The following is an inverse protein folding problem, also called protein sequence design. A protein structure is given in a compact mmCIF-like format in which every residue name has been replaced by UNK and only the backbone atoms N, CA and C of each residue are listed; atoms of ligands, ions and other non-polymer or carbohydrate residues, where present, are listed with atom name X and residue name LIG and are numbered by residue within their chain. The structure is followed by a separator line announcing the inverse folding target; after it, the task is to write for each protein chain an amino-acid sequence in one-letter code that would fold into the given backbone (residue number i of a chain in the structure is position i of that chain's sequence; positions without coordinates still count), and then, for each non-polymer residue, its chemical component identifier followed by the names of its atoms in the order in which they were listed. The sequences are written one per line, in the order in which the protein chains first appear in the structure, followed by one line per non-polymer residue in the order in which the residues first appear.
data_IF_147832878093
#
_entry.id   IF_147832878093
#
_cell.length_a   1.000
_cell.length_b   1.000
_cell.length_c   1.000
_cell.angle_alpha   90.00
_cell.angle_beta   90.00
_cell.angle_gamma   90.00
#
_symmetry.space_group_name_H-M   'P 1'
#
loop_
_entity.id
_entity.type
_entity.pdbx_description
1 polymer ?
#
# COMPACT_ATOMS: atom_id res chain seq x y z
N UNK A 1 -0.39 -18.30 0.49
CA UNK A 1 0.17 -17.01 0.55
C UNK A 1 0.32 -16.29 -0.96
N UNK A 2 -0.66 -14.92 -1.16
CA UNK A 2 -1.27 -14.28 -1.91
C UNK A 2 0.21 -13.60 -2.98
N UNK A 3 0.23 -13.95 -3.96
CA UNK A 3 0.98 -13.03 -4.84
C UNK A 3 0.73 -11.55 -5.11
N UNK A 4 1.94 -10.93 -4.71
CA UNK A 4 1.44 -9.46 -4.03
C UNK A 4 2.04 -8.28 -5.29
N UNK A 5 1.19 -7.67 -6.49
CA UNK A 5 2.15 -6.66 -7.65
C UNK A 5 1.22 -5.56 -7.17
N UNK A 6 2.58 -4.35 -7.05
CA UNK A 6 1.65 -3.24 -7.44
C UNK A 6 1.27 -2.41 -8.23
N UNK A 7 0.31 -1.63 -7.96
CA UNK A 7 0.05 -0.55 -9.64
C UNK A 7 1.55 0.01 -9.45
N UNK A 8 1.92 0.36 -10.78
CA UNK A 8 3.27 0.48 -11.53
C UNK A 8 3.26 2.30 -11.11
N UNK A 9 2.40 2.94 -11.25
CA UNK A 9 2.62 4.10 -10.08
C UNK A 9 2.73 4.21 -9.12
N UNK A 10 2.14 3.48 -7.93
CA UNK A 10 2.28 3.56 -6.62
C UNK A 10 3.99 2.87 -6.50
N UNK A 11 4.05 1.67 -7.26
CA UNK A 11 5.68 1.28 -6.93
C UNK A 11 6.55 2.47 -7.34
N UNK A 12 6.49 3.26 -8.41
CA UNK A 12 6.90 4.39 -8.60
C UNK A 12 7.20 5.54 -7.88
N UNK A 13 6.06 6.20 -6.86
CA UNK A 13 5.93 6.62 -6.17
C UNK A 13 6.78 6.33 -4.81
N UNK A 14 6.80 4.97 -4.52
CA UNK A 14 7.59 4.45 -3.64
C UNK A 14 8.95 4.77 -3.29
N UNK A 15 9.12 4.01 -4.51
CA UNK A 15 10.61 3.97 -4.87
C UNK A 15 11.38 5.70 -4.93
N UNK A 16 10.50 6.53 -5.60
CA UNK A 16 10.60 7.87 -5.69
C UNK A 16 10.92 8.23 -4.10
N UNK A 17 10.00 8.01 -2.81
CA UNK A 17 10.80 8.47 -1.56
C UNK A 17 12.21 7.87 -1.06
N UNK A 18 12.62 7.06 -1.73
CA UNK A 18 13.97 6.57 -1.45
C UNK A 18 14.93 7.44 -2.03
N UNK A 19 14.84 8.72 -3.22
CA UNK A 19 15.58 9.13 -3.95
C UNK A 19 15.87 10.23 -3.11
N UNK A 20 14.99 10.65 -2.28
CA UNK A 20 15.31 11.99 -2.23
C UNK A 20 15.90 12.44 -0.23
N UNK A 21 17.33 13.21 -0.86
CA UNK A 21 18.27 13.11 -0.06
C UNK A 21 17.85 13.48 1.53
N UNK A 22 16.88 14.15 1.75
CA UNK A 22 16.09 15.08 2.74
C UNK A 22 15.24 13.79 3.40
N UNK A 23 14.63 13.24 2.72
CA UNK A 23 13.62 12.23 3.04
C UNK A 23 14.04 10.82 3.98
N UNK A 24 15.59 10.20 4.06
CA UNK A 24 16.42 9.21 4.03
C UNK A 24 16.05 8.54 5.48
N UNK A 25 16.60 9.68 6.44
CA UNK A 25 16.63 9.27 7.74
C UNK A 25 14.72 8.52 8.24
N UNK A 26 13.71 9.30 7.54
CA UNK A 26 12.41 8.75 8.04
C UNK A 26 12.07 7.16 6.83
N UNK A 27 12.36 7.28 5.72
CA UNK A 27 12.90 6.56 4.86
C UNK A 27 12.62 5.09 5.26
N UNK A 28 13.55 4.46 6.08
CA UNK A 28 14.31 3.16 6.35
C UNK A 28 12.72 2.88 7.35
N UNK A 29 12.14 3.33 8.22
CA UNK A 29 11.28 3.11 9.29
C UNK A 29 9.58 2.71 8.20
N UNK A 30 9.50 3.76 7.24
CA UNK A 30 8.55 3.72 6.08
C UNK A 30 8.46 2.37 5.60
N UNK A 31 9.82 2.24 4.92
CA UNK A 31 10.28 0.93 4.06
C UNK A 31 9.63 -0.35 5.29
N UNK A 32 10.06 -0.57 6.27
CA UNK A 32 9.87 -1.33 7.30
C UNK A 32 8.24 -1.42 7.83
N UNK A 33 7.57 -0.44 7.83
CA UNK A 33 6.48 -0.46 8.29
C UNK A 33 5.53 -0.93 7.12
N UNK A 34 5.81 -0.52 5.75
CA UNK A 34 5.38 -0.52 4.17
C UNK A 34 5.89 -2.35 4.71
N UNK A 35 6.45 -3.09 4.68
CA UNK A 35 6.82 -4.33 4.31
C UNK A 35 6.44 -5.13 5.27
N UNK A 36 5.90 -4.59 6.40
CA UNK A 36 5.36 -5.87 7.35
C UNK A 36 3.73 -5.53 7.16
N UNK A 37 3.44 -4.31 6.55
CA UNK A 37 1.91 -4.65 6.21
C UNK A 37 1.75 -5.71 5.05
N UNK A 38 2.48 -5.31 4.07
CA UNK A 38 2.72 -5.89 2.92
C UNK A 38 2.58 -7.35 2.95
N UNK A 39 3.32 -7.86 4.07
CA UNK A 39 3.63 -9.05 4.70
C UNK A 39 2.56 -10.22 4.71
N UNK A 40 1.83 -9.30 5.85
CA UNK A 40 0.82 -9.51 6.57
C UNK A 40 -0.50 -9.54 5.69
N UNK A 41 -0.66 -8.90 4.49
CA UNK A 41 -1.63 -9.23 3.52
C UNK A 41 -1.01 -10.15 2.54
N UNK A 42 0.16 -10.33 2.35
CA UNK A 42 0.52 -11.71 1.88
C UNK A 42 -0.69 -12.87 2.38
N UNK A 43 -0.22 -12.90 3.65
CA UNK A 43 -0.56 -13.86 4.64
C UNK A 43 -2.26 -14.14 4.43
N UNK A 44 -2.55 -13.18 5.11
CA UNK A 44 -3.78 -12.81 5.03
C UNK A 44 -5.32 -12.27 4.39
N UNK A 45 -4.61 -12.61 3.05
CA UNK A 45 -5.74 -11.19 2.40
C UNK A 45 -6.86 -10.92 2.37
N UNK A 46 -7.55 -12.07 2.77
CA UNK A 46 -9.13 -12.39 2.76
C UNK A 46 -9.51 -12.16 4.42
N UNK A 47 -8.65 -11.79 5.39
CA UNK A 47 -8.83 -11.53 6.46
C UNK A 47 -8.75 -10.43 6.78
N UNK A 48 -7.67 -9.49 6.56
CA UNK A 48 -7.52 -8.83 7.23
C UNK A 48 -7.70 -6.95 6.33
N UNK A 49 -8.19 -6.25 6.61
CA UNK A 49 -8.70 -5.19 6.05
C UNK A 49 -10.25 -5.07 6.11
N UNK A 50 -10.72 -3.76 6.41
CA UNK A 50 -12.18 -3.51 5.62
C UNK A 50 -12.49 -3.56 3.92
N UNK A 51 -13.19 -4.15 4.12
CA UNK A 51 -13.90 -4.49 2.89
C UNK A 51 -14.82 -3.06 2.01
N UNK A 52 -13.86 -2.66 1.28
CA UNK A 52 -14.65 -1.60 0.55
C UNK A 52 -15.59 -1.67 -0.29
N UNK A 53 -15.31 -2.25 -1.74
CA UNK A 53 -16.40 -3.04 -2.60
C UNK A 53 -15.88 -3.85 -3.87
N UNK A 54 -17.40 -4.56 -3.86
CA UNK A 54 -16.94 -5.89 -5.18
C UNK A 54 -16.57 -5.25 -6.88
N UNK A 55 -15.43 -5.87 -7.48
CA UNK A 55 -15.44 -5.53 -8.75
C UNK A 55 -16.09 -6.59 -9.41
N UNK A 56 -17.01 -6.49 -9.33
CA UNK A 56 -18.22 -7.50 -10.31
C UNK A 56 -18.34 -8.28 -10.94
N UNK A 57 -17.09 -7.89 -12.42
CA UNK A 57 -17.36 -8.07 -13.07
C UNK A 57 -15.90 -8.74 -13.49
N UNK A 58 -14.50 -8.88 -12.44
CA UNK A 58 -13.52 -9.45 -12.34
C UNK A 58 -13.45 -10.53 -11.12
N UNK A 59 -13.99 -10.67 -10.30
CA UNK A 59 -13.97 -11.41 -9.33
C UNK A 59 -12.87 -10.86 -8.18
N UNK A 60 -12.86 -9.40 -8.31
CA UNK A 60 -11.79 -8.80 -6.83
C UNK A 60 -12.72 -7.86 -6.08
N UNK A 61 -12.25 -7.83 -4.93
CA UNK A 61 -12.85 -7.63 -3.78
C UNK A 61 -11.82 -6.40 -3.06
N UNK A 62 -11.98 -5.47 -3.23
CA UNK A 62 -11.23 -4.34 -2.87
C UNK A 62 -11.12 -4.01 -1.19
N UNK A 63 -10.26 -3.77 -0.89
CA UNK A 63 -10.08 -3.66 0.63
C UNK A 63 -9.04 -2.97 0.86
N UNK A 64 -9.35 -2.14 2.34
CA UNK A 64 -8.10 -1.10 2.95
C UNK A 64 -8.07 -1.93 4.48
N UNK A 65 -6.13 -1.83 4.55
CA UNK A 65 -5.81 -2.20 5.75
C UNK A 65 -4.83 -0.79 6.08
N UNK A 66 -5.61 -0.53 7.23
CA UNK A 66 -4.52 0.25 7.87
C UNK A 66 -3.33 -0.05 8.83
N UNK A 67 -2.54 0.04 8.90
CA UNK A 67 -1.10 -0.17 9.59
C UNK A 67 -0.93 0.71 10.94
N UNK A 68 0.14 1.31 11.14
CA UNK A 68 0.64 2.13 12.34
C UNK A 68 0.56 3.39 11.74
N UNK A 69 0.94 3.93 10.35
CA UNK A 69 1.07 5.12 10.05
C UNK A 69 0.79 4.75 8.56
N UNK A 70 0.55 3.16 7.50
CA UNK A 70 0.29 3.36 6.72
C UNK A 70 -0.81 3.18 6.13
N UNK A 71 -2.01 3.22 5.47
CA UNK A 71 -3.14 2.64 5.00
C UNK A 71 -2.44 1.74 3.64
N UNK A 72 -3.27 1.04 3.33
CA UNK A 72 -3.06 0.01 1.70
C UNK A 72 -4.22 -0.18 1.32
N UNK A 73 -4.50 0.34 0.37
CA UNK A 73 -5.69 -0.35 -0.56
C UNK A 73 -5.28 -1.43 -1.36
N UNK A 74 -5.90 -2.04 -1.88
CA UNK A 74 -5.56 -3.42 -2.22
C UNK A 74 -6.71 -4.18 -3.08
N UNK A 75 -7.09 -4.93 -3.94
CA UNK A 75 -8.14 -5.64 -4.43
C UNK A 75 -7.34 -7.09 -4.52
N UNK A 76 -7.86 -8.29 -3.77
CA UNK A 76 -8.07 -10.08 -3.62
C UNK A 76 -8.99 -10.20 -4.55
N UNK A 77 -7.73 -11.45 -5.19
CA UNK A 77 -8.59 -12.43 -5.83
C UNK A 77 -7.91 -13.65 -5.45
N UNK A 78 -9.34 -14.09 -4.55
CA UNK A 78 -8.95 -15.99 -4.19
C UNK A 78 -9.21 -17.27 -5.03
N UNK A 79 -9.51 -16.95 -6.35
CA UNK A 79 -9.29 -17.56 -7.53
C UNK A 79 -8.21 -17.88 -8.17
N UNK A 80 -7.17 -16.92 -7.97
CA UNK A 80 -5.87 -16.59 -8.73
C UNK A 80 -4.75 -16.74 -7.71
N UNK A 81 -5.43 -16.51 -6.24
CA UNK A 81 -4.34 -16.23 -5.52
C UNK A 81 -3.40 -14.76 -5.28
N UNK A 82 -3.78 -13.78 -5.71
CA UNK A 82 -3.35 -12.93 -6.61
C UNK A 82 -3.66 -11.36 -5.21
N UNK A 83 -2.89 -10.50 -5.52
CA UNK A 83 -3.07 -9.00 -4.91
C UNK A 83 -2.64 -7.94 -5.32
N UNK A 84 -3.24 -7.47 -5.87
CA UNK A 84 -2.91 -5.72 -6.33
C UNK A 84 -3.39 -4.90 -5.30
N UNK A 85 -2.30 -4.01 -5.28
CA UNK A 85 -1.80 -2.73 -4.29
C UNK A 85 -2.32 -1.90 -5.37
N UNK A 86 -3.40 -1.09 -5.25
CA UNK A 86 -4.49 -0.18 -5.68
C UNK A 86 -3.67 1.46 -5.33
N UNK A 87 -3.49 1.55 -3.98
CA UNK A 87 -3.22 2.74 -3.25
C UNK A 87 -2.01 2.55 -2.17
N UNK A 88 -1.19 3.34 -1.88
CA UNK A 88 -0.59 3.51 -0.67
C UNK A 88 -0.59 5.01 -0.36
N UNK A 89 -1.00 5.38 1.14
CA UNK A 89 -1.06 6.14 2.03
C UNK A 89 -0.86 6.38 3.48
N UNK A 90 -0.39 7.39 3.74
CA UNK A 90 -0.11 7.77 4.84
C UNK A 90 -1.82 7.74 6.03
N UNK A 91 -1.21 7.50 6.79
CA UNK A 91 -2.62 7.24 8.13
C UNK A 91 -2.86 7.56 9.27
N UNK A 92 -3.66 8.86 10.39
CA UNK A 92 -3.26 8.99 11.55
C UNK A 92 -2.49 10.04 11.07
N UNK A 93 -1.93 10.59 12.63
CA UNK A 93 -1.06 11.44 13.26
C UNK A 93 0.21 10.18 12.71
N UNK A 94 1.31 10.93 11.57
CA UNK A 94 2.31 10.26 11.28
C UNK A 94 3.86 10.92 11.98
N UNK A 95 4.66 10.15 11.54
CA UNK A 95 5.91 11.12 12.00
C UNK A 95 7.04 11.43 10.70
N UNK A 96 6.39 11.30 9.51
CA UNK A 96 6.78 11.08 8.64
C UNK A 96 6.76 12.79 7.61
N UNK A 97 7.70 13.15 7.26
CA UNK A 97 7.14 14.80 6.31
C UNK A 97 6.04 14.61 5.26
N UNK A 98 5.40 15.77 5.39
CA UNK A 98 4.70 16.39 4.83
C UNK A 98 4.53 15.87 3.57
N UNK A 99 5.67 15.96 2.62
CA UNK A 99 5.88 15.70 1.28
C UNK A 99 5.39 14.07 1.06
N UNK A 100 6.03 13.15 2.46
CA UNK A 100 5.47 12.01 1.87
C UNK A 100 3.58 12.07 1.41
N UNK A 101 3.11 12.32 2.02
CA UNK A 101 1.72 12.59 1.51
C UNK A 101 1.56 12.99 0.19
N UNK A 102 2.60 13.84 -0.04
CA UNK A 102 2.40 14.48 -1.54
C UNK A 102 2.66 13.67 -2.40
N UNK A 103 3.65 13.25 -2.23
CA UNK A 103 4.15 11.87 -2.99
C UNK A 103 3.68 10.73 -3.62
N UNK A 104 3.01 9.96 -2.53
CA UNK A 104 1.88 9.43 -2.11
C UNK A 104 0.69 9.27 -2.81
N UNK A 105 -0.03 10.90 -3.18
CA UNK A 105 -1.02 11.31 -2.98
C UNK A 105 -1.25 11.74 -4.69
N UNK A 106 -0.03 11.82 -5.13
CA UNK A 106 0.23 12.64 -6.37
C UNK A 106 -0.38 12.23 -7.66
N UNK A 107 -1.12 12.73 -8.41
CA UNK A 107 -1.98 12.85 -9.52
C UNK A 107 -1.06 12.78 -10.64
N UNK A 108 0.11 13.46 -10.57
CA UNK A 108 0.86 13.20 -11.66
C UNK A 108 2.09 12.53 -11.85
N UNK A 109 2.64 12.01 -12.29
CA UNK A 109 3.75 11.15 -13.01
C UNK A 109 4.99 11.73 -12.20
#
# INVERSE_FOLDING_TARGET
MFRITFNPKVEQRIRGLAEIPKLNQSAQSFWKELSSLVQLIANEALDVGEPKYDYKNVKLQSRLVVGKFIAIQYAVSEEYQFVFVEKVSLSGAHPYPDEYAVILNSKEP
#
